data_IF_261057822572
#
_entry.id   IF_261057822572
#
_cell.length_a   1.000
_cell.length_b   1.000
_cell.length_c   1.000
_cell.angle_alpha   90.00
_cell.angle_beta   90.00
_cell.angle_gamma   90.00
#
_symmetry.space_group_name_H-M   'P 1'
#
loop_
_entity.id
_entity.type
_entity.pdbx_description
1 polymer ?
#
# COMPACT_ATOMS: atom_id res chain seq x y z
N UNK A 1 25.40 -8.66 -3.90
CA UNK A 1 23.94 -7.78 -3.25
C UNK A 1 23.78 -6.67 -3.80
N UNK A 2 22.62 -6.49 -4.75
CA UNK A 2 22.37 -5.49 -5.11
C UNK A 2 21.44 -3.98 -3.90
N UNK A 3 22.28 -3.07 -3.92
CA UNK A 3 21.77 -2.60 -2.99
C UNK A 3 21.07 -1.04 -2.94
N UNK A 4 20.36 -1.40 -4.21
CA UNK A 4 19.71 -0.24 -4.83
C UNK A 4 18.48 -0.56 -4.09
N UNK A 5 17.85 -1.61 -3.87
CA UNK A 5 16.25 -1.59 -3.11
C UNK A 5 16.36 -0.84 -1.76
N UNK A 6 17.47 -1.07 -1.17
CA UNK A 6 17.91 -0.64 0.29
C UNK A 6 18.01 0.83 0.76
N UNK A 7 18.78 1.23 -0.63
CA UNK A 7 19.12 2.94 -0.70
C UNK A 7 17.92 3.61 -1.35
N UNK A 8 17.06 2.67 -2.30
CA UNK A 8 15.43 3.39 -2.22
C UNK A 8 14.70 3.53 -0.97
N UNK A 9 14.54 2.95 -0.14
CA UNK A 9 13.55 2.34 0.88
C UNK A 9 13.98 3.18 1.86
N UNK A 10 15.47 3.69 1.92
CA UNK A 10 15.85 4.33 3.19
C UNK A 10 15.35 5.74 2.66
N UNK A 11 15.58 6.31 1.00
CA UNK A 11 15.00 7.59 1.04
C UNK A 11 13.54 7.78 0.83
N UNK A 12 13.03 6.79 0.55
CA UNK A 12 11.51 6.85 0.70
C UNK A 12 11.07 6.43 2.29
N UNK A 13 11.17 6.29 3.58
CA UNK A 13 11.25 6.42 4.36
C UNK A 13 11.82 7.75 5.36
N UNK A 14 12.87 8.23 4.83
CA UNK A 14 13.29 10.06 4.80
C UNK A 14 12.42 10.86 4.33
N UNK A 15 11.90 10.78 3.00
CA UNK A 15 10.82 11.45 2.48
C UNK A 15 9.74 11.37 3.51
N UNK A 16 9.37 10.39 3.94
CA UNK A 16 8.00 10.19 4.56
C UNK A 16 8.39 10.98 6.09
N UNK A 17 9.66 10.79 6.31
CA UNK A 17 10.23 11.70 7.62
C UNK A 17 9.60 13.44 7.44
N UNK A 18 9.95 13.37 6.38
CA UNK A 18 9.79 14.86 5.60
C UNK A 18 8.68 15.75 5.07
N UNK A 19 7.47 14.76 5.18
CA UNK A 19 6.03 14.97 4.59
C UNK A 19 5.55 16.15 5.86
N UNK A 20 6.13 15.26 7.33
CA UNK A 20 4.64 16.40 8.37
C UNK A 20 5.82 17.48 8.69
N UNK A 21 6.77 17.51 8.06
CA UNK A 21 7.96 19.17 8.28
C UNK A 21 7.98 20.01 6.96
N UNK A 22 6.84 19.40 6.23
CA UNK A 22 6.74 20.44 5.30
C UNK A 22 5.39 21.08 4.63
N UNK A 23 5.31 21.80 4.16
CA UNK A 23 3.78 22.65 3.95
C UNK A 23 3.68 23.22 2.19
N UNK A 24 2.43 23.02 1.96
CA UNK A 24 2.27 23.64 0.44
C UNK A 24 2.94 23.06 -0.39
N UNK A 25 3.58 23.84 -1.53
CA UNK A 25 4.32 23.29 -2.43
C UNK A 25 5.40 22.23 -2.27
N UNK A 26 5.94 22.28 -1.16
CA UNK A 26 7.12 21.72 -0.96
C UNK A 26 6.23 20.35 0.18
N UNK A 27 5.51 20.28 0.13
CA UNK A 27 4.76 19.04 0.99
C UNK A 27 4.46 18.42 -0.76
N UNK A 28 3.94 18.93 -1.43
CA UNK A 28 3.36 18.49 -2.75
C UNK A 28 4.08 17.66 -3.38
N UNK A 29 5.86 17.94 -3.43
CA UNK A 29 7.05 17.46 -3.78
C UNK A 29 7.10 16.49 -3.16
N UNK A 30 7.11 16.43 -1.58
CA UNK A 30 7.80 15.62 -1.27
C UNK A 30 6.56 14.35 -1.62
N UNK A 31 5.37 14.21 -1.17
CA UNK A 31 4.43 13.71 -1.58
C UNK A 31 4.78 13.00 -3.14
N UNK A 32 5.38 13.29 -3.68
CA UNK A 32 5.60 12.85 -5.13
C UNK A 32 6.69 12.13 -5.15
N UNK A 33 7.84 12.39 -3.84
CA UNK A 33 8.92 11.66 -3.74
C UNK A 33 8.52 10.45 -3.20
N UNK A 34 7.73 10.44 -2.24
CA UNK A 34 7.70 9.10 -0.90
C UNK A 34 6.89 8.63 -2.07
N UNK A 35 5.70 8.23 -3.12
CA UNK A 35 5.32 8.25 -3.65
C UNK A 35 6.28 7.08 -5.08
N UNK A 36 7.31 8.07 -5.22
CA UNK A 36 7.96 7.37 -6.42
C UNK A 36 9.39 6.32 -5.80
N UNK A 37 9.58 7.16 -4.52
CA UNK A 37 11.17 6.12 -3.96
C UNK A 37 10.38 4.50 -3.83
N UNK A 38 9.01 4.60 -3.12
CA UNK A 38 8.42 3.46 -2.36
C UNK A 38 8.13 2.79 -3.46
N UNK A 39 7.36 3.11 -5.09
CA UNK A 39 7.22 2.63 -5.98
C UNK A 39 8.77 2.11 -6.52
N UNK A 40 9.73 2.74 -6.62
CA UNK A 40 11.00 2.19 -7.32
C UNK A 40 11.71 1.32 -6.06
N UNK A 41 11.71 1.90 -5.19
CA UNK A 41 12.25 0.58 -3.62
C UNK A 41 11.68 -0.93 -3.87
N UNK A 42 10.28 -0.68 -4.38
CA UNK A 42 9.29 -2.19 -4.48
C UNK A 42 9.86 -2.98 -6.02
N UNK A 43 9.82 -2.11 -7.01
CA UNK A 43 10.33 -2.38 -8.07
C UNK A 43 11.30 -2.73 -8.82
N UNK A 44 12.55 -2.20 -7.56
CA UNK A 44 14.16 -2.85 -7.80
C UNK A 44 14.03 -4.32 -7.24
N UNK A 45 13.28 -4.23 -5.54
CA UNK A 45 13.43 -5.43 -5.07
C UNK A 45 12.81 -6.26 -5.70
N UNK A 46 11.74 -6.32 -6.46
CA UNK A 46 10.90 -7.40 -7.35
C UNK A 46 11.87 -7.66 -8.54
N UNK A 47 12.25 -6.67 -9.26
CA UNK A 47 13.41 -6.95 -10.35
C UNK A 47 14.60 -8.03 -10.26
N UNK A 48 14.75 -7.61 -8.55
CA UNK A 48 16.09 -8.59 -8.27
C UNK A 48 15.49 -9.98 -7.78
N UNK A 49 14.70 -10.17 -7.34
CA UNK A 49 14.28 -11.49 -6.99
C UNK A 49 13.29 -12.54 -7.39
N UNK A 50 12.56 -11.36 -8.73
CA UNK A 50 11.31 -12.07 -9.69
C UNK A 50 11.74 -12.24 -11.07
N UNK A 51 12.89 -11.09 -11.16
CA UNK A 51 13.29 -10.71 -12.45
C UNK A 51 12.27 -9.72 -13.27
N UNK A 52 13.05 -9.09 -14.53
CA UNK A 52 12.00 -8.04 -15.14
C UNK A 52 11.04 -8.64 -15.80
N UNK A 53 10.54 -9.66 -16.34
CA UNK A 53 9.41 -10.24 -16.35
C UNK A 53 8.15 -10.05 -15.22
N UNK A 54 8.49 -10.86 -14.72
CA UNK A 54 7.08 -10.39 -13.41
C UNK A 54 7.06 -8.88 -12.91
N UNK A 55 8.30 -8.48 -12.56
CA UNK A 55 8.01 -7.02 -12.47
C UNK A 55 7.41 -6.00 -13.50
N UNK A 56 7.61 -6.45 -14.24
CA UNK A 56 6.24 -5.73 -15.71
C UNK A 56 5.43 -5.94 -15.57
N UNK A 57 5.48 -7.58 -15.09
CA UNK A 57 3.80 -7.64 -14.89
C UNK A 57 3.02 -7.22 -13.72
N UNK A 58 3.74 -7.30 -12.69
CA UNK A 58 3.50 -6.55 -11.22
C UNK A 58 3.18 -5.20 -11.81
N UNK A 59 3.74 -4.55 -12.05
CA UNK A 59 3.82 -3.13 -11.93
C UNK A 59 2.70 -2.68 -13.14
N UNK A 60 2.40 -3.03 -14.63
CA UNK A 60 1.25 -3.56 -15.56
C UNK A 60 0.39 -3.84 -14.65
N UNK A 61 -0.47 -4.52 -14.00
CA UNK A 61 -1.53 -5.01 -12.75
C UNK A 61 -1.61 -3.98 -12.32
N UNK A 62 -0.70 -3.86 -11.21
CA UNK A 62 -1.04 -2.44 -10.01
C UNK A 62 -1.20 -1.39 -10.69
N UNK A 63 -0.31 -0.76 -11.41
CA UNK A 63 -0.48 0.69 -12.09
C UNK A 63 -1.71 1.11 -12.74
N UNK A 64 -1.90 -0.10 -14.22
CA UNK A 64 -2.83 -0.36 -15.03
C UNK A 64 -4.03 -0.32 -14.45
N UNK A 65 -4.30 -1.19 -13.97
CA UNK A 65 -5.86 -1.49 -13.00
C UNK A 65 -6.19 -0.50 -11.96
N UNK A 66 -5.05 0.12 -11.25
CA UNK A 66 -5.44 1.04 -10.57
C UNK A 66 -5.45 2.54 -11.25
N UNK A 67 -4.73 2.76 -12.55
CA UNK A 67 -5.43 3.80 -12.76
C UNK A 67 -6.30 3.81 -14.09
N UNK A 68 -6.60 2.67 -14.61
CA UNK A 68 -8.28 2.36 -14.85
C UNK A 68 -9.15 2.46 -13.79
N UNK A 69 -9.61 2.20 -12.94
CA UNK A 69 -9.55 2.52 -11.50
C UNK A 69 -10.34 3.51 -11.33
N UNK A 70 -9.40 4.57 -11.37
CA UNK A 70 -8.83 5.87 -10.84
C UNK A 70 -10.39 6.85 -11.96
N UNK A 71 -9.59 6.52 -13.33
CA UNK A 71 -10.61 7.45 -14.29
C UNK A 71 -11.63 6.52 -14.47
N UNK A 72 -12.20 5.31 -14.40
CA UNK A 72 -13.30 5.34 -14.07
C UNK A 72 -14.27 6.01 -12.71
N UNK A 73 -13.88 6.03 -11.37
CA UNK A 73 -13.97 6.70 -10.29
C UNK A 73 -14.14 8.50 -10.65
N UNK A 74 -13.16 9.03 -11.44
CA UNK A 74 -13.01 10.04 -11.41
C UNK A 74 -14.56 10.53 -12.47
N UNK A 75 -14.67 9.83 -13.50
CA UNK A 75 -15.86 9.96 -14.35
C UNK A 75 -16.81 9.75 -13.94
N UNK A 76 -17.43 8.67 -13.45
CA UNK A 76 -18.37 8.06 -13.12
C UNK A 76 -18.69 8.31 -11.58
N UNK A 77 -17.77 8.34 -10.14
CA UNK A 77 -18.30 8.33 -9.24
C UNK A 77 -18.21 6.99 -8.69
N UNK A 78 -17.95 6.14 -9.42
CA UNK A 78 -17.64 4.05 -8.87
C UNK A 78 -16.22 3.57 -9.39
N UNK A 79 -16.04 3.01 -8.28
CA UNK A 79 -16.33 2.72 -7.06
C UNK A 79 -16.44 3.51 -5.89
N UNK A 80 -15.21 4.68 -5.88
CA UNK A 80 -15.17 5.32 -4.70
C UNK A 80 -16.15 6.28 -3.83
N UNK A 81 -17.43 6.87 -5.05
CA UNK A 81 -18.15 7.89 -4.87
C UNK A 81 -17.29 8.80 -5.48
N UNK A 82 -18.42 10.02 -5.37
CA UNK A 82 -17.53 11.18 -6.34
C UNK A 82 -17.10 12.00 -5.59
N UNK A 83 -15.65 12.03 -6.89
CA UNK A 83 -14.26 13.06 -6.28
C UNK A 83 -13.69 13.07 -6.89
N UNK A 84 -13.11 14.23 -7.11
CA UNK A 84 -11.86 15.51 -7.96
C UNK A 84 -10.73 15.69 -7.12
N UNK A 85 -9.34 15.16 -8.19
CA UNK A 85 -7.91 15.67 -7.88
C UNK A 85 -8.03 17.20 -7.58
N UNK A 86 -7.03 17.68 -6.90
CA UNK A 86 -6.61 19.30 -6.78
C UNK A 86 -5.93 19.11 -8.08
N UNK A 87 -6.10 20.33 -9.06
CA UNK A 87 -5.84 20.74 -10.49
C UNK A 87 -4.18 21.01 -9.42
N UNK A 88 -3.21 20.72 -10.74
CA UNK A 88 -1.76 20.72 -10.64
C UNK A 88 -0.92 20.56 -9.19
N UNK A 89 -1.51 19.92 -8.24
CA UNK A 89 -0.78 19.63 -6.91
C UNK A 89 0.23 18.72 -7.34
N UNK A 90 -0.10 17.37 -7.74
CA UNK A 90 0.62 16.10 -7.59
C UNK A 90 0.97 15.63 -9.09
N UNK A 91 1.80 17.03 -10.07
CA UNK A 91 2.25 16.80 -11.37
C UNK A 91 1.15 16.70 -12.36
N UNK A 92 1.36 15.85 -13.97
CA UNK A 92 0.77 15.89 -14.51
C UNK A 92 -0.06 14.83 -14.71
N UNK A 93 -1.61 15.45 -15.24
CA UNK A 93 -2.77 14.52 -15.12
C UNK A 93 -3.01 13.71 -16.30
N UNK A 94 -3.30 12.82 -16.17
CA UNK A 94 -4.24 12.08 -17.93
C UNK A 94 -5.63 11.76 -17.29
N UNK A 95 -6.54 12.16 -18.09
CA UNK A 95 -8.09 11.93 -17.50
C UNK A 95 -8.22 12.31 -16.19
N UNK A 96 -8.01 13.43 -16.12
CA UNK A 96 -7.84 14.10 -14.63
C UNK A 96 -7.35 13.21 -13.25
N UNK A 97 -6.73 12.37 -13.70
CA UNK A 97 -5.80 11.28 -12.56
C UNK A 97 -4.54 11.82 -13.09
N UNK A 98 -4.00 12.22 -11.47
CA UNK A 98 -2.34 12.55 -11.87
C UNK A 98 -1.72 11.36 -11.92
N UNK A 99 -0.94 11.21 -12.59
CA UNK A 99 0.37 9.90 -13.32
C UNK A 99 1.00 9.42 -11.81
N UNK A 100 1.10 9.91 -10.58
CA UNK A 100 1.73 9.63 -9.19
C UNK A 100 0.46 8.56 -8.77
N UNK A 101 -0.83 8.29 -9.10
CA UNK A 101 -1.47 7.74 -8.14
C UNK A 101 -1.65 6.56 -8.71
N UNK A 102 -0.97 5.71 -10.11
CA UNK A 102 -0.89 4.79 -10.56
C UNK A 102 0.38 3.64 -9.61
N UNK A 103 1.14 4.97 -9.64
CA UNK A 103 2.88 4.80 -8.80
C UNK A 103 2.30 4.08 -7.62
N UNK A 104 1.60 5.05 -6.72
CA UNK A 104 1.06 4.76 -5.44
C UNK A 104 0.40 3.43 -5.27
N UNK A 105 -1.02 3.12 -6.32
CA UNK A 105 -0.84 1.45 -6.27
C UNK A 105 0.20 0.77 -6.02
N UNK A 106 0.85 0.70 -6.77
CA UNK A 106 2.29 0.43 -6.93
C UNK A 106 2.52 -0.30 -5.86
N UNK A 107 3.20 1.10 -5.23
CA UNK A 107 3.99 1.82 -4.09
C UNK A 107 3.68 0.70 -2.72
N UNK A 108 2.16 0.96 -2.55
CA UNK A 108 1.85 0.39 -1.42
C UNK A 108 1.58 -1.16 -1.89
N UNK A 109 0.85 -1.36 -3.01
CA UNK A 109 0.89 -3.15 -3.09
C UNK A 109 1.85 -3.99 -2.81
N UNK A 110 3.14 -3.63 -3.21
CA UNK A 110 4.36 -4.52 -3.52
C UNK A 110 4.15 -5.42 -1.62
N UNK A 111 4.73 -4.01 -0.73
CA UNK A 111 5.20 -4.69 0.61
C UNK A 111 3.87 -5.34 1.21
N UNK A 112 2.68 -4.97 0.87
CA UNK A 112 1.55 -5.73 1.25
C UNK A 112 1.16 -7.51 0.81
N UNK A 113 1.24 -7.11 -0.04
CA UNK A 113 1.69 -8.63 -1.29
C UNK A 113 2.35 -9.36 -0.87
N UNK A 114 3.89 -8.95 -0.90
CA UNK A 114 5.20 -9.98 0.48
C UNK A 114 4.58 -10.14 1.61
N UNK A 115 3.89 -9.38 2.57
CA UNK A 115 3.60 -9.70 3.74
C UNK A 115 2.59 -10.77 3.38
N UNK A 116 1.64 -10.52 3.03
CA UNK A 116 0.72 -11.56 2.46
C UNK A 116 1.16 -12.92 2.28
N UNK A 117 1.77 -13.06 1.21
CA UNK A 117 2.58 -14.37 0.53
C UNK A 117 3.22 -14.84 1.80
N UNK A 118 3.76 -14.16 2.41
CA UNK A 118 4.83 -14.51 3.64
C UNK A 118 4.26 -15.22 4.41
N UNK A 119 2.98 -14.60 5.01
CA UNK A 119 1.69 -15.49 6.04
C UNK A 119 1.47 -16.37 5.25
N UNK A 120 0.82 -16.43 4.56
CA UNK A 120 -0.23 -17.33 4.22
C UNK A 120 0.32 -18.77 3.84
N UNK A 121 2.34 -18.11 3.29
CA UNK A 121 3.09 -19.64 2.90
C UNK A 121 3.15 -20.31 4.34
N UNK A 122 3.69 -19.41 6.06
CA UNK A 122 3.53 -19.85 7.12
C UNK A 122 2.54 -20.77 7.78
N UNK A 123 1.29 -20.06 7.24
CA UNK A 123 0.11 -20.73 7.99
C UNK A 123 0.29 -22.38 7.99
N UNK A 124 0.80 -22.56 7.31
CA UNK A 124 1.08 -24.06 7.63
C UNK A 124 -0.37 -24.90 6.70
N UNK A 125 -1.13 -24.32 6.13
CA UNK A 125 -2.27 -24.32 5.38
C UNK A 125 -2.45 -24.83 4.09
N UNK A 126 -1.03 -25.76 3.68
CA UNK A 126 -0.64 -26.37 2.51
C UNK A 126 -1.24 -27.81 2.84
N UNK A 127 -2.85 -27.89 1.99
CA UNK A 127 -3.35 -28.78 1.77
C UNK A 127 -2.86 -29.20 0.45
N UNK A 128 -2.96 -30.51 -0.13
CA UNK A 128 -2.24 -30.73 -1.52
C UNK A 128 -3.31 -29.97 -2.62
N UNK A 129 -3.83 -29.25 -2.31
CA UNK A 129 -5.02 -28.60 -3.18
C UNK A 129 -4.29 -27.09 -3.98
N UNK A 130 -3.59 -26.38 -2.76
CA UNK A 130 -2.97 -25.46 -2.75
C UNK A 130 -4.17 -23.89 -2.68
N UNK A 131 -5.48 -24.24 -2.62
CA UNK A 131 -6.38 -22.98 -3.17
C UNK A 131 -6.30 -22.31 -1.75
N UNK A 132 -6.12 -22.78 -0.69
CA UNK A 132 -6.26 -21.91 0.58
C UNK A 132 -5.43 -21.06 1.12
N UNK A 133 -3.89 -21.81 0.89
CA UNK A 133 -3.44 -20.64 0.88
C UNK A 133 -3.40 -19.41 0.06
N UNK A 134 -3.66 -19.58 -1.31
CA UNK A 134 -4.25 -18.62 -2.44
C UNK A 134 -5.31 -17.26 -1.97
N UNK A 135 -6.51 -18.26 -1.39
CA UNK A 135 -7.63 -17.29 -0.61
C UNK A 135 -6.70 -16.80 0.43
N UNK A 136 -6.20 -17.03 1.23
CA UNK A 136 -5.34 -16.28 2.58
C UNK A 136 -4.42 -15.33 2.15
N UNK A 137 -3.65 -15.21 0.78
CA UNK A 137 -2.75 -14.51 0.70
C UNK A 137 -4.07 -13.09 -0.56
N UNK A 138 -4.92 -13.70 -1.08
CA UNK A 138 -5.61 -12.83 -2.00
C UNK A 138 -6.36 -11.54 -0.60
N UNK A 139 -6.96 -12.28 0.34
CA UNK A 139 -7.82 -11.93 1.54
C UNK A 139 -6.89 -10.68 2.66
N UNK A 140 -5.73 -11.18 2.75
CA UNK A 140 -4.87 -11.07 3.63
C UNK A 140 -3.91 -9.38 3.00
N UNK A 141 -3.57 -9.33 1.15
CA UNK A 141 -3.71 -8.53 0.65
C UNK A 141 -4.80 -7.22 0.78
N UNK A 142 -5.97 -7.98 0.51
CA UNK A 142 -7.16 -6.86 0.13
C UNK A 142 -7.05 -6.10 1.90
N UNK A 143 -7.34 -6.97 3.03
CA UNK A 143 -7.29 -6.40 3.84
C UNK A 143 -6.04 -5.10 3.91
N UNK A 144 -5.07 -5.34 3.83
CA UNK A 144 -3.91 -5.10 3.93
C UNK A 144 -3.59 -3.35 3.06
N UNK A 145 -4.30 -3.58 2.05
CA UNK A 145 -4.53 -2.31 1.02
C UNK A 145 -5.42 -1.68 1.61
N UNK A 146 -6.80 -2.16 2.42
CA UNK A 146 -7.66 -1.22 2.53
C UNK A 146 -7.32 -0.84 3.88
N UNK A 147 -6.51 -0.81 4.91
CA UNK A 147 -5.66 -0.68 5.87
C UNK A 147 -4.71 0.53 5.84
N UNK A 148 -3.93 0.28 4.03
CA UNK A 148 -3.54 1.59 4.06
C UNK A 148 -4.31 2.36 3.34
N UNK A 149 -5.10 2.24 2.85
CA UNK A 149 -6.38 3.52 2.75
C UNK A 149 -6.81 4.50 3.86
N UNK A 150 -7.27 3.73 4.57
CA UNK A 150 -7.60 4.28 6.14
C UNK A 150 -6.03 5.17 6.50
N UNK A 151 -5.08 5.59 6.15
CA UNK A 151 -4.38 5.96 5.82
C UNK A 151 -4.46 7.19 5.06
N UNK A 152 -3.66 6.64 4.01
CA UNK A 152 -3.65 7.38 2.61
C UNK A 152 -4.55 8.45 2.54
N UNK A 153 -6.21 7.82 2.35
CA UNK A 153 -7.04 9.15 1.85
C UNK A 153 -7.50 10.08 2.88
N UNK A 154 -7.54 9.48 4.69
CA UNK A 154 -7.61 10.63 5.61
C UNK A 154 -6.19 11.63 5.38
N UNK A 155 -5.35 11.48 4.75
CA UNK A 155 -4.15 12.06 5.09
C UNK A 155 -3.65 13.19 3.85
N UNK A 156 -4.79 12.74 2.84
CA UNK A 156 -4.59 12.95 1.58
C UNK A 156 -5.93 14.80 1.43
N UNK A 157 -6.57 13.80 1.45
CA UNK A 157 -7.91 14.94 2.12
C UNK A 157 -7.67 16.41 2.64
N UNK A 158 -7.14 15.87 4.25
CA UNK A 158 -6.62 17.19 4.94
C UNK A 158 -5.37 17.75 4.43
N UNK A 159 -4.77 17.36 3.50
CA UNK A 159 -4.04 17.65 2.61
C UNK A 159 -4.07 18.69 1.76
N UNK A 160 -6.12 18.45 1.06
CA UNK A 160 -6.75 19.26 0.37
C UNK A 160 -5.74 18.83 -1.31
N UNK A 161 -5.19 17.24 -1.35
CA UNK A 161 -4.99 17.14 -2.29
C UNK A 161 -5.82 16.12 -3.55
N UNK A 162 -6.95 15.93 -3.28
CA UNK A 162 -8.49 15.56 -3.39
C UNK A 162 -9.59 15.55 -2.22
N UNK A 163 -10.73 15.74 -2.57
CA UNK A 163 -12.27 15.92 -1.72
C UNK A 163 -13.19 15.19 -2.51
N UNK A 164 -13.92 14.44 -1.56
CA UNK A 164 -15.27 13.81 -2.13
C UNK A 164 -16.49 14.74 -2.16
N UNK A 165 -17.48 14.46 -3.31
CA UNK A 165 -18.48 15.93 -2.95
C UNK A 165 -19.42 15.47 -2.11
N UNK A 166 -19.76 14.09 -1.65
CA UNK A 166 -20.27 13.82 -0.26
C UNK A 166 -19.82 13.10 0.66
N UNK A 167 -19.58 13.37 1.82
CA UNK A 167 -19.12 12.46 2.76
C UNK A 167 -20.25 11.31 3.49
N UNK A 168 -20.29 10.81 4.64
CA UNK A 168 -20.91 9.94 5.04
C UNK A 168 -20.17 8.88 5.70
N UNK A 169 -19.05 8.71 5.36
CA UNK A 169 -17.59 8.24 5.89
C UNK A 169 -17.54 7.14 7.50
N UNK A 170 -16.82 6.78 7.55
CA UNK A 170 -16.62 6.35 9.18
C UNK A 170 -16.19 7.70 10.41
N UNK A 171 -16.82 7.56 11.42
CA UNK A 171 -16.97 8.21 12.54
C UNK A 171 -15.23 8.88 12.65
N UNK A 172 -15.52 10.21 12.68
CA UNK A 172 -13.99 10.68 12.49
C UNK A 172 -13.19 11.15 11.39
N UNK A 173 -13.79 10.18 10.19
CA UNK A 173 -13.13 10.51 9.12
C UNK A 173 -14.87 10.76 8.05
N UNK A 174 -15.72 11.61 8.66
CA UNK A 174 -16.78 10.93 7.67
C UNK A 174 -16.84 11.79 6.01
N UNK A 175 -15.88 12.40 5.62
CA UNK A 175 -15.21 13.26 4.60
C UNK A 175 -15.12 12.38 3.47
N UNK A 176 -14.85 11.13 4.00
CA UNK A 176 -14.69 9.46 3.16
C UNK A 176 -16.01 8.70 2.77
N UNK A 177 -16.19 8.78 2.25
CA UNK A 177 -17.76 7.33 1.82
C UNK A 177 -17.43 6.37 2.28
N UNK A 178 -18.28 5.80 2.50
CA UNK A 178 -17.88 4.53 2.39
C UNK A 178 -17.80 3.74 1.50
N UNK A 179 -18.26 4.26 0.66
CA UNK A 179 -18.12 3.23 -1.29
C UNK A 179 -16.69 3.67 -1.17
N UNK A 180 -16.04 4.08 -0.54
CA UNK A 180 -14.34 4.43 -1.60
C UNK A 180 -13.87 3.04 -0.69
N UNK A 181 -14.47 2.65 0.76
CA UNK A 181 -13.58 1.37 1.43
C UNK A 181 -13.72 0.48 0.49
N UNK A 182 -15.08 0.41 0.09
CA UNK A 182 -15.77 -0.96 -0.75
C UNK A 182 -15.04 -0.81 -1.81
N UNK A 183 -15.12 0.43 -2.53
CA UNK A 183 -13.99 0.17 -3.96
C UNK A 183 -12.60 -0.19 -3.42
N UNK A 184 -12.17 0.07 -2.70
CA UNK A 184 -10.56 -0.76 -2.29
C UNK A 184 -10.56 -1.72 -2.39
N UNK A 185 -11.29 -2.30 -1.47
CA UNK A 185 -11.63 -4.16 -1.41
C UNK A 185 -11.91 -4.38 -2.72
N UNK A 186 -12.83 -4.35 -3.96
CA UNK A 186 -12.99 -4.27 -5.11
C UNK A 186 -11.54 -4.50 -5.63
N UNK A 187 -11.17 -3.58 -5.46
CA UNK A 187 -9.65 -3.01 -6.55
C UNK A 187 -8.23 -3.75 -6.22
N UNK A 188 -8.23 -4.11 -5.09
CA UNK A 188 -7.01 -4.63 -4.47
C UNK A 188 -7.28 -5.95 -4.37
N UNK A 189 -8.66 -6.38 -4.48
CA UNK A 189 -9.05 -7.82 -4.61
C UNK A 189 -9.13 -8.43 -6.18
N UNK A 190 -8.98 -7.91 -7.23
CA UNK A 190 -9.11 -8.10 -8.16
C UNK A 190 -7.73 -7.82 -8.63
N UNK A 191 -6.38 -7.04 -8.28
CA UNK A 191 -4.95 -6.99 -8.49
C UNK A 191 -4.64 -8.16 -7.73
N UNK A 192 -5.34 -8.48 -5.94
CA UNK A 192 -4.49 -9.36 -5.56
C UNK A 192 -4.84 -10.93 -6.76
N UNK A 193 -5.88 -10.86 -7.16
CA UNK A 193 -6.29 -12.20 -8.21
C UNK A 193 -5.57 -12.48 -9.26
N UNK A 194 -5.51 -10.76 -10.09
CA UNK A 194 -4.42 -10.88 -11.28
C UNK A 194 -3.10 -11.23 -10.42
N UNK A 195 -2.68 -10.55 -9.74
CA UNK A 195 -0.96 -10.71 -8.74
C UNK A 195 -0.41 -12.59 -8.43
N UNK A 196 -2.26 -13.05 -8.03
CA UNK A 196 -1.98 -14.58 -7.78
C UNK A 196 -1.78 -15.04 -9.30
N UNK A 197 -2.46 -15.10 -10.30
CA UNK A 197 -2.10 -15.68 -11.62
C UNK A 197 -1.15 -15.52 -11.68
N UNK A 198 -0.10 -14.48 -12.13
CA UNK A 198 1.17 -13.79 -12.64
C UNK A 198 1.81 -14.45 -11.64
N UNK A 199 1.79 -15.04 -10.05
CA UNK A 199 2.93 -15.72 -9.39
C UNK A 199 2.94 -16.95 -10.14
N UNK A 200 1.80 -17.84 -10.97
CA UNK A 200 2.28 -19.02 -10.99
C UNK A 200 3.12 -19.77 -12.21
N UNK A 201 3.20 -18.15 -13.04
CA UNK A 201 4.35 -18.64 -14.39
C UNK A 201 5.82 -18.34 -13.59
N UNK A 202 5.82 -17.90 -12.59
CA UNK A 202 7.52 -17.74 -11.99
C UNK A 202 8.04 -18.58 -10.78
N UNK A 203 9.16 -18.68 -10.64
CA UNK A 203 10.11 -19.32 -9.85
C UNK A 203 9.91 -18.65 -8.22
N UNK A 204 9.57 -19.07 -7.04
CA UNK A 204 9.45 -18.40 -6.09
C UNK A 204 10.22 -18.40 -5.14
N UNK A 205 11.01 -17.27 -5.17
CA UNK A 205 12.51 -17.61 -4.43
C UNK A 205 11.97 -17.74 -2.40
N UNK A 206 12.35 -19.16 -1.45
CA UNK A 206 11.67 -18.91 -0.44
C UNK A 206 12.85 -17.65 0.21
N UNK A 207 12.23 -16.56 0.88
CA UNK A 207 12.90 -15.90 1.54
C UNK A 207 12.31 -14.96 2.65
N UNK A 208 12.91 -14.54 3.47
CA UNK A 208 12.50 -13.29 4.54
C UNK A 208 13.24 -12.03 4.12
N UNK A 209 12.89 -11.15 3.04
CA UNK A 209 13.90 -10.12 2.58
C UNK A 209 13.51 -9.10 3.31
N UNK A 210 14.27 -8.26 4.02
CA UNK A 210 14.46 -7.11 4.79
C UNK A 210 13.62 -6.05 4.17
N UNK A 211 13.64 -5.38 3.17
CA UNK A 211 13.20 -4.11 2.44
C UNK A 211 11.62 -4.16 1.98
N UNK A 212 11.03 -5.30 1.93
CA UNK A 212 9.48 -5.06 1.82
C UNK A 212 9.20 -5.25 3.25
N UNK A 213 9.79 -6.19 4.14
CA UNK A 213 9.24 -6.03 5.21
C UNK A 213 8.98 -4.66 6.10
N UNK A 214 10.18 -4.39 5.93
CA UNK A 214 10.62 -2.43 6.61
C UNK A 214 9.65 -1.64 5.92
N UNK A 215 9.80 -1.58 4.61
CA UNK A 215 8.42 -0.68 4.06
C UNK A 215 6.95 -0.91 4.71
N UNK A 216 6.76 -2.58 5.02
CA UNK A 216 5.33 -2.84 5.52
C UNK A 216 5.28 -2.21 6.95
N UNK A 217 6.23 -2.24 7.92
CA UNK A 217 6.62 -2.51 9.06
C UNK A 217 6.28 -0.67 9.38
N UNK A 218 7.15 0.17 8.39
CA UNK A 218 6.91 1.34 8.86
C UNK A 218 6.01 2.17 7.89
N UNK A 219 5.32 1.63 6.98
CA UNK A 219 4.13 2.12 6.44
C UNK A 219 2.94 2.21 7.44
N UNK A 220 2.95 0.71 8.55
CA UNK A 220 2.12 0.63 9.42
C UNK A 220 2.01 1.58 10.44
N UNK A 221 3.59 1.18 11.20
CA UNK A 221 3.49 1.70 12.56
C UNK A 221 4.15 3.48 12.42
N UNK A 222 4.83 3.65 11.27
CA UNK A 222 4.98 5.25 10.91
C UNK A 222 4.01 6.21 10.77
N UNK A 223 2.65 5.32 9.93
CA UNK A 223 1.97 6.35 9.62
C UNK A 223 0.47 6.31 10.44
N UNK A 224 0.82 5.57 11.78
CA UNK A 224 0.00 4.98 13.10
C UNK A 224 0.56 6.17 14.04
N UNK A 225 2.06 6.54 13.90
CA UNK A 225 2.48 7.76 14.98
C UNK A 225 2.52 8.96 14.06
N UNK A 226 2.69 9.33 12.80
CA UNK A 226 2.34 10.67 11.80
C UNK A 226 1.50 11.13 12.45
N UNK A 227 0.15 10.21 12.56
CA UNK A 227 -1.53 10.58 12.43
C UNK A 227 -1.26 11.10 13.50
N UNK A 228 -1.32 10.48 14.70
CA UNK A 228 -1.82 10.32 16.11
C UNK A 228 -0.51 11.60 16.88
N UNK A 229 0.41 12.12 16.35
CA UNK A 229 1.38 13.05 16.41
C UNK A 229 1.59 13.88 16.14
N UNK A 230 2.17 14.22 14.04
CA UNK A 230 3.04 14.85 13.57
C UNK A 230 2.06 15.74 12.18
N UNK A 231 0.93 14.90 12.15
CA UNK A 231 -0.12 15.86 11.70
C UNK A 231 -1.09 16.02 12.09
N UNK A 232 -1.39 17.65 11.81
CA UNK A 232 -2.62 18.62 12.54
C UNK A 232 -3.62 18.34 12.58
N UNK A 233 -4.05 17.72 11.71
CA UNK A 233 -5.63 17.83 11.31
C UNK A 233 -6.66 16.94 12.27
N UNK A 234 -7.26 16.82 12.80
CA UNK A 234 -8.39 16.29 14.27
C UNK A 234 -8.60 14.39 13.53
N UNK A 235 -9.11 15.22 12.11
CA UNK A 235 -9.83 13.44 12.19
C UNK A 235 -8.51 12.20 11.18
N UNK A 236 -7.28 12.97 11.74
CA UNK A 236 -6.19 12.04 11.56
C UNK A 236 -5.70 11.07 12.64
N UNK A 237 -6.05 11.31 13.75
CA UNK A 237 -5.97 10.68 15.12
C UNK A 237 -7.18 9.49 15.08
N UNK A 238 -8.41 9.27 14.40
CA UNK A 238 -9.10 8.63 14.09
C UNK A 238 -8.70 7.61 12.63
N UNK A 239 -8.18 8.27 12.18
CA UNK A 239 -7.27 7.54 10.47
C UNK A 239 -6.41 6.37 11.45
N UNK A 240 -5.39 7.11 12.22
CA UNK A 240 -4.18 6.61 13.52
C UNK A 240 -5.09 5.31 13.67
N UNK A 241 -6.59 5.37 14.54
CA UNK A 241 -6.94 3.95 15.00
C UNK A 241 -6.90 2.95 13.76
N UNK A 242 -8.27 3.47 12.83
CA UNK A 242 -8.72 2.72 11.92
C UNK A 242 -7.29 1.93 11.23
N UNK A 243 -6.65 2.99 10.33
CA UNK A 243 -5.33 2.42 9.67
C UNK A 243 -4.45 1.50 10.61
N UNK A 244 -4.75 1.64 11.83
CA UNK A 244 -3.41 0.93 12.66
C UNK A 244 -4.48 -0.50 13.05
N UNK A 245 -5.59 -0.71 13.45
CA UNK A 245 -6.27 -1.82 13.73
C UNK A 245 -5.91 -2.61 12.85
N UNK A 246 -6.73 -2.40 11.10
CA UNK A 246 -6.96 -3.14 10.05
C UNK A 246 -5.31 -3.41 9.36
N UNK A 247 -4.44 -2.74 9.44
CA UNK A 247 -3.47 -3.17 9.44
C UNK A 247 -2.57 -4.04 10.22
N UNK A 248 -2.76 -4.12 11.50
CA UNK A 248 -2.43 -5.00 12.21
C UNK A 248 -3.08 -6.64 12.26
N UNK A 249 -4.07 -6.63 11.40
CA UNK A 249 -4.25 -8.01 11.14
C UNK A 249 -3.10 -8.72 9.87
N UNK A 250 -1.74 -8.15 9.40
CA UNK A 250 -0.84 -8.56 9.17
C UNK A 250 0.15 -8.23 9.75
N UNK A 251 0.18 -7.03 10.54
CA UNK A 251 1.32 -6.27 11.14
C UNK A 251 1.63 -7.50 12.39
N UNK A 252 0.83 -8.10 13.44
CA UNK A 252 0.92 -9.08 14.44
C UNK A 252 1.32 -10.40 14.02
N UNK A 253 0.55 -10.94 13.02
CA UNK A 253 1.10 -12.69 12.57
C UNK A 253 2.56 -12.28 12.19
N UNK A 254 2.93 -11.21 11.37
CA UNK A 254 4.66 -10.82 10.97
C UNK A 254 5.14 -10.69 11.96
N UNK A 255 5.12 -10.04 12.78
CA UNK A 255 6.04 -9.18 13.98
C UNK A 255 5.89 -11.00 14.96
N UNK A 256 5.15 -11.64 15.36
CA UNK A 256 5.21 -13.06 15.82
C UNK A 256 5.53 -13.89 15.51
N UNK A 257 5.72 -14.02 13.94
CA UNK A 257 6.17 -14.88 12.90
C UNK A 257 8.12 -14.40 12.70
N UNK A 258 8.28 -13.29 12.97
CA UNK A 258 10.02 -12.99 13.08
C UNK A 258 10.07 -13.35 14.01
N UNK A 259 9.53 -12.70 15.24
CA UNK A 259 10.04 -13.75 16.69
C UNK A 259 10.75 -14.77 16.78
N UNK A 260 9.68 -15.78 16.46
CA UNK A 260 10.00 -17.61 16.70
C UNK A 260 11.17 -17.77 16.04
N UNK A 261 10.93 -16.86 14.87
CA UNK A 261 12.49 -17.57 13.84
C UNK A 261 13.72 -16.95 14.64
N UNK A 262 13.74 -15.66 15.11
CA UNK A 262 14.52 -15.46 16.04
C UNK A 262 15.30 -16.61 17.17
N UNK A 263 14.09 -16.67 17.83
CA UNK A 263 14.25 -17.70 18.99
C UNK A 263 14.70 -19.11 18.71
N UNK A 264 14.05 -19.76 17.32
CA UNK A 264 15.11 -20.99 17.17
C UNK A 264 15.99 -21.24 16.51
N UNK A 265 16.58 -19.66 15.70
CA UNK A 265 17.77 -19.41 15.23
C UNK A 265 19.13 -19.81 16.57
N UNK A 266 18.61 -19.54 18.05
CA UNK A 266 19.57 -18.77 18.98
C UNK A 266 19.48 -20.48 19.69
N UNK A 267 18.99 -21.65 19.22
CA UNK A 267 18.73 -22.72 19.91
C UNK A 267 19.84 -24.05 19.02
N UNK A 268 20.37 -23.74 18.13
CA UNK A 268 21.68 -24.10 18.06
C UNK A 268 23.34 -23.54 18.47
#
# INVERSE_FOLDING_TARGET
>A
MNRLPVVLAGCAIAAQIAYPLTSGQARDLVTVAVVTLLAAAGLAHAAARRGAVWTAGFFAITAGIGFASEVVGTATGYPYGCYAYAADRLGPALFDVPLVVPLAWTAGMYPVWYVASLLAARSGISRPDGNRERVTRIALTTVGMVGWDLYLDPQMVSDGQWSWCNGGGLPGIEQIPLTNYLGWIVVATLMAMALDLLDRTGPVQPGTDTVPLVLFVWTWLGSALAHSVFLGAPELKYSALYGSAVMSVLGIPLLLSLRRRAGTGARV
#
